data_IF_090323150255
#
_entry.id   IF_090323150255
#
_cell.length_a   1.000
_cell.length_b   1.000
_cell.length_c   1.000
_cell.angle_alpha   90.00
_cell.angle_beta   90.00
_cell.angle_gamma   90.00
#
_symmetry.space_group_name_H-M   'P 1'
#
loop_
_entity.id
_entity.type
_entity.pdbx_description
1 polymer ?
#
# COMPACT_ATOMS: atom_id res chain seq x y z
N UNK A 1 -5.37 10.14 -8.38
CA UNK A 1 -4.60 9.89 -7.36
C UNK A 1 -4.79 11.17 -6.21
N UNK A 2 -4.48 12.34 -7.23
CA UNK A 2 -4.54 13.69 -6.44
C UNK A 2 -5.64 13.95 -5.64
N UNK A 3 -6.69 14.07 -6.89
CA UNK A 3 -7.79 14.50 -6.18
C UNK A 3 -8.99 13.37 -5.15
N UNK A 4 -8.16 12.31 -5.13
CA UNK A 4 -8.85 11.02 -4.66
C UNK A 4 -8.16 11.09 -2.89
N UNK A 5 -7.07 11.54 -2.69
CA UNK A 5 -6.22 11.41 -1.37
C UNK A 5 -6.72 13.38 -0.84
N UNK A 6 -7.34 13.89 -1.61
CA UNK A 6 -8.06 14.63 -0.25
C UNK A 6 -9.21 14.74 0.24
N UNK A 7 -9.79 13.52 -0.02
CA UNK A 7 -11.14 12.77 0.41
C UNK A 7 -11.13 11.19 1.30
N UNK A 8 -10.06 10.25 0.61
CA UNK A 8 -9.27 9.17 1.14
C UNK A 8 -8.04 8.83 1.40
N UNK A 9 -7.76 8.31 1.98
CA UNK A 9 -6.36 7.47 2.96
C UNK A 9 -6.28 6.72 1.39
N UNK A 10 -4.57 7.20 0.80
CA UNK A 10 -4.33 6.23 -0.11
C UNK A 10 -3.00 5.25 0.14
N UNK A 11 -2.72 4.20 -0.28
CA UNK A 11 -1.97 3.07 0.14
C UNK A 11 -1.30 2.55 -1.16
N UNK A 12 -0.02 2.12 -0.81
CA UNK A 12 0.17 1.16 -1.72
C UNK A 12 0.94 -0.24 -1.04
N UNK A 13 0.20 -1.06 -1.51
CA UNK A 13 -0.18 -2.49 -0.67
C UNK A 13 1.15 -3.42 -1.93
N UNK A 14 2.22 -3.87 -2.19
CA UNK A 14 3.35 -4.53 -3.14
C UNK A 14 4.07 -5.61 -2.40
N UNK A 15 4.23 -6.87 -3.04
CA UNK A 15 5.03 -7.45 -2.61
C UNK A 15 6.65 -7.77 -3.43
N UNK A 16 7.86 -8.07 -2.43
CA UNK A 16 8.79 -8.16 -2.97
C UNK A 16 9.68 -7.19 -1.90
N UNK A 17 11.17 -7.26 -2.12
CA UNK A 17 12.56 -6.47 -2.09
C UNK A 17 11.65 -5.11 -1.28
N UNK A 18 12.23 -4.01 0.01
CA UNK A 18 11.78 -3.15 0.28
C UNK A 18 12.69 -2.18 -1.17
N UNK A 19 14.27 -2.56 -1.50
CA UNK A 19 14.99 -1.49 -1.88
C UNK A 19 14.09 -1.42 -3.52
N UNK A 20 14.13 -2.55 -3.74
CA UNK A 20 13.54 -2.70 -5.58
C UNK A 20 12.02 -1.94 -5.88
N UNK A 21 11.19 -2.07 -4.33
CA UNK A 21 9.76 -1.73 -4.42
C UNK A 21 10.10 -0.36 -4.54
N UNK A 22 10.94 0.50 -3.71
CA UNK A 22 11.20 1.75 -3.27
C UNK A 22 11.79 2.70 -4.55
N UNK A 23 12.47 1.64 -5.77
CA UNK A 23 13.40 2.07 -6.55
C UNK A 23 12.40 2.52 -7.24
N UNK A 24 11.19 1.31 -7.94
CA UNK A 24 9.87 1.60 -9.04
C UNK A 24 9.14 2.67 -8.18
N UNK A 25 8.86 2.88 -7.46
CA UNK A 25 7.91 4.22 -6.70
C UNK A 25 8.51 5.37 -6.93
N UNK A 26 9.91 5.22 -7.02
CA UNK A 26 11.03 6.82 -6.88
C UNK A 26 11.01 7.16 -8.48
N UNK A 27 11.03 5.59 -9.35
CA UNK A 27 11.18 6.31 -10.94
C UNK A 27 9.88 6.33 -11.31
N UNK A 28 8.67 6.27 -10.80
CA UNK A 28 7.57 6.48 -11.37
C UNK A 28 6.50 7.99 -10.57
N UNK A 29 7.72 8.82 -9.90
CA UNK A 29 7.62 9.88 -9.10
C UNK A 29 6.05 10.02 -8.49
N UNK A 30 5.92 9.07 -8.00
CA UNK A 30 4.42 9.06 -6.92
C UNK A 30 4.48 8.90 -5.32
N UNK A 31 5.89 9.06 -5.09
CA UNK A 31 6.34 8.65 -3.46
C UNK A 31 5.56 9.67 -2.84
N UNK A 32 5.15 11.26 -3.09
CA UNK A 32 5.04 12.32 -2.53
C UNK A 32 2.69 11.84 -2.64
N UNK A 33 2.95 10.87 -3.30
CA UNK A 33 0.79 10.87 -2.90
C UNK A 33 1.15 9.97 -2.55
N UNK A 34 1.25 9.07 -2.17
CA UNK A 34 1.47 8.20 -0.91
C UNK A 34 2.13 8.38 0.52
N UNK A 35 3.12 9.33 0.70
CA UNK A 35 4.31 9.75 1.63
C UNK A 35 4.57 8.48 2.54
N UNK A 36 3.63 8.31 3.81
CA UNK A 36 4.19 7.09 4.45
C UNK A 36 3.66 5.49 4.88
N UNK A 37 2.29 5.90 3.80
CA UNK A 37 1.19 4.88 3.26
C UNK A 37 2.24 3.74 2.16
N UNK A 38 3.35 3.16 2.26
CA UNK A 38 3.71 2.19 1.30
C UNK A 38 4.04 1.08 2.25
N UNK A 39 3.63 0.01 1.65
CA UNK A 39 3.85 -1.02 2.71
C UNK A 39 4.47 -2.28 1.72
N UNK A 40 5.67 -2.48 1.77
CA UNK A 40 6.42 -3.48 1.53
C UNK A 40 6.32 -4.67 1.83
N UNK A 41 6.26 -5.76 1.16
CA UNK A 41 5.78 -6.93 1.95
C UNK A 41 7.09 -7.80 2.86
N UNK A 42 8.42 -6.95 2.15
CA UNK A 42 9.56 -7.73 3.26
C UNK A 42 9.43 -7.09 4.29
N UNK A 43 8.94 -5.57 4.60
CA UNK A 43 8.83 -4.60 5.75
C UNK A 43 7.83 -5.05 6.61
N UNK A 44 6.77 -5.41 5.77
CA UNK A 44 5.61 -5.79 7.07
C UNK A 44 5.46 -7.64 7.49
N UNK A 45 6.51 -8.54 6.52
CA UNK A 45 6.69 -9.60 6.81
C UNK A 45 5.77 -10.70 6.46
N UNK A 46 4.33 -10.40 5.58
CA UNK A 46 3.34 -11.04 4.72
C UNK A 46 3.35 -10.48 3.62
N UNK A 47 2.57 -11.38 2.20
CA UNK A 47 2.90 -11.30 1.46
C UNK A 47 1.58 -11.30 0.90
N UNK A 48 1.13 -10.67 -0.46
CA UNK A 48 -0.72 -10.71 -1.05
C UNK A 48 -0.56 -12.15 -1.62
N UNK A 49 -1.31 -13.17 -1.48
CA UNK A 49 -2.73 -13.27 -0.94
C UNK A 49 -2.83 -13.18 0.48
N UNK A 50 -1.89 -14.05 1.19
CA UNK A 50 -2.33 -13.63 2.92
C UNK A 50 -3.20 -12.27 3.67
N UNK A 51 -4.03 -12.49 4.34
CA UNK A 51 -5.24 -11.94 4.41
C UNK A 51 -4.57 -10.99 5.64
N UNK A 52 -3.25 -11.44 6.67
CA UNK A 52 -2.26 -10.80 7.39
C UNK A 52 -2.12 -9.12 6.56
N UNK A 53 -1.64 -9.26 5.14
CA UNK A 53 -0.72 -8.33 4.04
C UNK A 53 -2.04 -7.21 4.13
N UNK A 54 -3.32 -7.32 4.50
CA UNK A 54 -4.32 -5.90 3.94
C UNK A 54 -4.64 -5.61 5.21
N UNK A 55 -4.78 -6.84 6.13
CA UNK A 55 -5.18 -6.06 7.66
C UNK A 55 -4.41 -5.65 8.26
N UNK A 56 -2.38 -5.58 7.89
CA UNK A 56 -1.82 -4.82 8.48
C UNK A 56 -1.83 -3.50 7.73
N UNK A 57 -2.20 -3.26 6.61
CA UNK A 57 -2.12 -1.87 6.16
C UNK A 57 -3.96 -1.07 7.00
N UNK A 58 -4.88 -1.79 6.64
CA UNK A 58 -5.70 -1.18 7.29
C UNK A 58 -5.78 -0.85 9.10
N UNK A 59 -4.97 -1.59 9.68
CA UNK A 59 -4.40 -1.46 11.43
C UNK A 59 -3.75 -0.20 11.56
N UNK A 60 -2.76 -0.24 10.19
CA UNK A 60 -1.70 0.94 10.30
C UNK A 60 -2.34 2.21 9.89
N UNK A 61 -3.39 2.65 9.41
CA UNK A 61 -3.79 3.33 8.50
C UNK A 61 -5.06 3.75 9.68
N UNK A 62 -4.99 3.22 10.64
CA UNK A 62 -6.34 3.37 11.91
C UNK A 62 -7.89 3.23 10.64
N UNK A 63 -7.83 2.59 10.05
CA UNK A 63 -9.41 2.48 9.46
C UNK A 63 -9.75 0.46 10.06
N UNK A 64 -11.48 0.38 9.60
CA UNK A 64 -11.57 -0.88 9.70
C UNK A 64 -11.57 -1.25 7.69
N UNK A 65 -11.17 -2.65 8.20
CA UNK A 65 -11.39 -3.55 6.84
C UNK A 65 -12.41 -3.23 5.72
N UNK A 66 -13.56 -3.38 6.61
CA UNK A 66 -14.89 -2.80 5.51
C UNK A 66 -14.91 -1.53 4.80
N UNK A 67 -13.95 -0.43 5.32
CA UNK A 67 -13.98 0.52 5.13
C UNK A 67 -12.84 0.92 3.88
N UNK A 68 -12.15 -0.13 3.53
CA UNK A 68 -10.91 -0.09 2.54
C UNK A 68 -11.54 -1.04 1.19
N UNK A 69 -10.86 -0.43 0.06
CA UNK A 69 -11.14 -0.83 -1.21
C UNK A 69 -9.85 -0.66 -1.50
N UNK A 70 -9.48 -2.59 -2.36
CA UNK A 70 -8.54 -2.95 -2.84
C UNK A 70 -8.46 -2.82 -4.14
N UNK A 71 -7.68 -1.96 -5.09
CA UNK A 71 -7.75 -2.00 -6.07
C UNK A 71 -6.33 -3.15 -6.54
N UNK A 72 -6.41 -3.94 -7.22
CA UNK A 72 -5.52 -5.15 -7.79
C UNK A 72 -5.90 -5.47 -9.23
N UNK A 73 -4.63 -5.77 -9.89
CA UNK A 73 -4.74 -6.18 -11.58
C UNK A 73 -5.10 -7.83 -11.35
N UNK A 74 -4.65 -8.59 -10.36
CA UNK A 74 -4.71 -9.92 -9.77
C UNK A 74 -5.96 -10.51 -9.21
N UNK A 75 -6.19 -11.96 -10.41
CA UNK A 75 -7.56 -12.67 -9.39
C UNK A 75 -7.00 -13.74 -8.64
#
# INVERSE_FOLDING_TARGET
>A
LLLLKESVNIAILTNGKTKEQNIKIDNLDIRSIFENNIFISQNIGYEKPNPKAFLNVAFKLNVNPEECLFIGDSF
#
